data_IF_914201201996
#
_entry.id   IF_914201201996
#
_cell.length_a   1.000
_cell.length_b   1.000
_cell.length_c   1.000
_cell.angle_alpha   90.00
_cell.angle_beta   90.00
_cell.angle_gamma   90.00
#
_symmetry.space_group_name_H-M   'P 1'
#
loop_
_entity.id
_entity.type
_entity.pdbx_description
1 polymer ?
#
# COMPACT_ATOMS: atom_id res chain seq x y z
N UNK A 1 1.72 6.48 5.91
CA UNK A 1 2.22 6.45 7.34
C UNK A 1 1.96 5.52 8.44
N UNK A 2 2.09 4.70 9.25
CA UNK A 2 1.72 3.80 10.38
C UNK A 2 2.11 4.49 11.68
N UNK A 3 0.87 3.69 12.69
CA UNK A 3 1.15 4.49 14.01
C UNK A 3 1.04 2.73 14.60
N UNK A 4 1.60 2.47 15.26
CA UNK A 4 2.04 1.14 16.52
C UNK A 4 1.83 1.27 17.64
N UNK A 5 1.14 0.27 18.82
CA UNK A 5 1.12 0.73 20.02
C UNK A 5 2.89 -0.15 20.47
N UNK A 6 2.75 -0.61 20.02
CA UNK A 6 4.78 -1.27 20.12
C UNK A 6 5.23 -1.07 19.20
N UNK A 7 6.45 -0.08 19.41
CA UNK A 7 7.22 0.31 18.22
C UNK A 7 8.24 -1.01 17.91
N UNK A 8 8.85 -1.04 19.21
CA UNK A 8 9.94 -2.51 18.41
C UNK A 8 9.05 -3.28 17.73
N UNK A 9 7.94 -4.00 18.10
CA UNK A 9 7.31 -4.93 17.13
C UNK A 9 6.93 -4.70 15.60
N UNK A 10 6.69 -3.47 15.80
CA UNK A 10 6.49 -2.77 14.18
C UNK A 10 8.11 -2.13 13.49
N UNK A 11 8.77 -1.86 14.03
CA UNK A 11 10.46 -2.02 13.07
C UNK A 11 10.58 -3.39 12.96
N UNK A 12 10.90 -4.37 14.57
CA UNK A 12 11.13 -5.72 13.98
C UNK A 12 10.13 -6.42 12.94
N UNK A 13 8.82 -5.93 12.77
CA UNK A 13 8.34 -6.65 11.63
C UNK A 13 8.22 -5.63 10.36
N UNK A 14 8.68 -4.48 9.92
CA UNK A 14 9.31 -3.79 8.64
C UNK A 14 11.14 -4.41 8.25
N UNK A 15 11.30 -4.77 9.28
CA UNK A 15 12.69 -5.51 8.98
C UNK A 15 12.62 -7.14 8.73
N UNK A 16 12.10 -7.63 9.21
CA UNK A 16 11.82 -9.10 8.83
C UNK A 16 10.97 -9.45 7.37
N UNK A 17 9.80 -8.08 7.09
CA UNK A 17 9.32 -7.74 5.88
C UNK A 17 10.16 -7.79 4.77
N UNK A 18 11.54 -7.32 4.96
CA UNK A 18 12.40 -6.87 4.07
C UNK A 18 12.47 -5.71 3.44
N UNK A 19 11.93 -4.37 4.22
CA UNK A 19 12.31 -2.99 4.19
C UNK A 19 13.13 -2.24 4.44
N UNK A 20 14.10 -1.42 4.03
CA UNK A 20 15.44 -1.38 4.52
C UNK A 20 14.88 0.29 4.90
N UNK A 21 15.38 0.20 6.23
CA UNK A 21 15.54 1.45 7.24
C UNK A 21 16.27 2.78 6.75
N UNK A 22 16.28 4.07 6.72
CA UNK A 22 16.81 5.34 6.20
C UNK A 22 16.72 6.33 7.19
N UNK A 23 17.45 7.07 7.39
CA UNK A 23 17.26 7.98 7.90
C UNK A 23 15.91 9.33 8.07
N UNK A 24 15.07 9.52 8.86
CA UNK A 24 14.01 9.87 8.80
C UNK A 24 14.08 11.79 9.25
N UNK A 25 13.40 12.51 8.57
CA UNK A 25 13.41 13.86 9.28
C UNK A 25 12.76 14.54 10.34
N UNK A 26 12.56 13.17 11.41
CA UNK A 26 11.85 13.80 12.51
C UNK A 26 12.26 12.63 13.66
N UNK A 27 13.00 13.05 15.02
CA UNK A 27 12.99 12.17 15.64
C UNK A 27 12.79 10.82 16.24
N UNK A 28 10.94 11.24 16.17
CA UNK A 28 10.10 10.21 16.50
C UNK A 28 9.53 9.26 15.63
N UNK A 29 10.05 9.27 14.35
CA UNK A 29 9.46 8.74 13.49
C UNK A 29 10.64 7.65 13.05
N UNK A 30 10.79 6.31 12.43
CA UNK A 30 11.30 5.54 11.41
C UNK A 30 10.87 5.16 10.09
N UNK A 31 11.88 5.60 8.72
CA UNK A 31 11.22 5.81 7.43
C UNK A 31 12.21 4.15 7.05
N UNK A 32 11.19 3.86 6.55
CA UNK A 32 11.35 2.51 5.57
C UNK A 32 11.70 2.74 3.94
N UNK A 33 11.66 2.12 3.15
CA UNK A 33 11.90 1.62 1.92
C UNK A 33 11.71 0.32 0.68
N UNK A 34 11.02 0.68 0.23
CA UNK A 34 11.15 -0.40 -0.75
C UNK A 34 12.13 -0.03 -1.81
N UNK A 35 12.23 -0.98 -2.59
CA UNK A 35 13.48 -0.91 -3.75
C UNK A 35 13.21 0.16 -4.84
N UNK A 36 11.91 0.35 -5.15
CA UNK A 36 11.40 1.69 -5.90
C UNK A 36 11.62 3.15 -5.58
N UNK A 37 12.22 2.81 -3.86
CA UNK A 37 12.05 4.36 -3.17
C UNK A 37 10.56 4.57 -2.42
N UNK A 38 9.52 3.55 -3.03
CA UNK A 38 8.22 3.50 -2.26
C UNK A 38 8.56 3.49 -0.44
N UNK A 39 7.24 4.56 0.23
CA UNK A 39 8.24 5.10 1.52
C UNK A 39 7.06 4.36 2.41
N UNK A 40 7.46 3.66 3.59
CA UNK A 40 6.48 3.35 4.86
C UNK A 40 7.39 4.28 5.88
N UNK A 41 6.22 5.27 6.73
CA UNK A 41 6.95 5.63 7.79
C UNK A 41 6.43 4.68 9.05
N UNK A 42 6.93 4.65 10.21
CA UNK A 42 5.97 4.23 11.52
C UNK A 42 6.89 5.23 12.48
N UNK A 43 5.30 5.25 13.08
CA UNK A 43 5.63 6.00 14.35
C UNK A 43 4.93 5.06 15.72
N UNK A 44 5.10 5.80 17.03
CA UNK A 44 3.99 5.01 18.18
C UNK A 44 3.00 5.90 17.67
N UNK A 45 2.11 5.10 18.15
CA UNK A 45 0.98 5.46 18.28
C UNK A 45 0.48 6.16 19.26
N UNK A 46 -0.23 7.47 19.08
CA UNK A 46 -0.71 8.77 20.55
C UNK A 46 -1.88 9.06 19.97
N UNK A 47 -3.10 9.18 21.09
CA UNK A 47 -4.67 9.67 20.57
C UNK A 47 -4.58 10.95 21.11
N UNK A 48 -3.53 11.80 21.62
CA UNK A 48 -3.42 13.17 21.83
C UNK A 48 -2.76 14.13 20.28
N UNK A 49 -2.37 13.35 19.37
CA UNK A 49 -1.68 13.12 18.09
C UNK A 49 -2.38 12.39 16.46
N UNK A 50 -3.45 13.73 16.14
CA UNK A 50 -4.23 13.11 14.77
C UNK A 50 -3.21 12.50 13.68
N UNK A 51 -1.97 12.89 13.09
CA UNK A 51 -1.06 12.20 12.47
C UNK A 51 -0.58 11.08 12.89
N UNK A 52 -0.68 10.67 14.24
CA UNK A 52 -0.41 9.63 14.88
C UNK A 52 -1.38 8.35 15.26
N UNK A 53 -2.80 8.76 14.87
CA UNK A 53 -3.91 8.06 15.48
C UNK A 53 -3.92 7.23 14.23
N UNK A 54 -4.27 5.58 14.21
CA UNK A 54 -4.20 4.76 13.57
C UNK A 54 -5.80 4.83 12.88
N UNK A 55 -6.51 4.66 11.74
CA UNK A 55 -7.81 4.41 11.32
C UNK A 55 -8.52 2.88 11.68
N UNK A 56 -9.72 3.40 12.94
CA UNK A 56 -10.05 2.27 12.93
C UNK A 56 -9.82 1.25 14.04
N UNK A 57 -8.29 1.34 14.54
CA UNK A 57 -7.50 -0.04 14.88
C UNK A 57 -6.93 0.46 15.80
N UNK A 58 -6.12 0.06 16.76
CA UNK A 58 -5.41 0.54 17.64
C UNK A 58 -3.74 0.67 17.19
N UNK A 59 -3.41 -0.20 16.11
CA UNK A 59 -2.25 -0.11 15.07
C UNK A 59 -2.72 0.20 13.74
N UNK A 60 -1.99 1.04 13.24
CA UNK A 60 -2.35 0.82 11.43
C UNK A 60 -1.92 1.83 10.70
N UNK A 61 -2.60 2.14 9.75
CA UNK A 61 -2.27 3.41 8.86
C UNK A 61 -3.26 4.68 9.39
N UNK A 62 -2.48 5.60 9.25
CA UNK A 62 -2.94 6.99 9.70
C UNK A 62 -2.81 8.19 9.05
N UNK A 63 -1.63 7.92 7.67
CA UNK A 63 -1.95 8.83 6.71
C UNK A 63 -1.34 7.64 5.56
N UNK A 64 -2.10 8.30 4.11
CA UNK A 64 -1.83 8.27 3.06
C UNK A 64 -1.10 9.25 1.85
N UNK A 65 -0.10 8.67 1.54
CA UNK A 65 0.65 9.88 0.63
C UNK A 65 0.76 9.45 -0.89
N UNK A 66 -0.40 9.71 -1.44
CA UNK A 66 -0.07 9.95 -2.95
C UNK A 66 0.80 10.52 -3.91
N UNK A 67 1.72 9.87 -4.81
CA UNK A 67 2.24 10.49 -5.83
C UNK A 67 1.73 11.70 -7.01
N UNK A 68 2.14 13.00 -7.10
CA UNK A 68 1.69 13.47 -7.88
C UNK A 68 3.06 14.20 -9.24
N UNK A 69 2.77 13.70 -10.15
CA UNK A 69 3.75 14.28 -11.43
C UNK A 69 4.51 15.25 -11.66
N UNK A 70 3.79 16.36 -11.06
CA UNK A 70 4.50 17.95 -11.19
C UNK A 70 4.25 18.44 -9.93
N UNK A 71 4.36 19.92 -10.16
CA UNK A 71 4.14 20.86 -9.15
C UNK A 71 2.93 21.45 -9.67
N UNK A 72 2.84 21.27 -10.88
CA UNK A 72 1.49 21.74 -11.53
C UNK A 72 -0.34 21.28 -10.76
N UNK A 73 0.49 20.07 -10.72
CA UNK A 73 -0.81 18.45 -10.53
C UNK A 73 -1.00 19.03 -8.97
N UNK A 74 0.29 19.56 -8.21
CA UNK A 74 0.07 20.01 -6.63
C UNK A 74 -1.12 20.83 -6.83
N UNK A 75 -0.47 22.12 -7.24
CA UNK A 75 -1.46 23.24 -7.76
C UNK A 75 -2.96 23.06 -8.21
N UNK A 76 -3.33 22.24 -8.96
CA UNK A 76 -4.47 21.72 -9.21
C UNK A 76 -5.39 20.69 -8.61
N UNK A 77 -4.59 20.24 -7.61
CA UNK A 77 -5.08 19.15 -6.34
C UNK A 77 -5.25 20.54 -5.04
N UNK A 78 -4.81 21.45 -4.90
CA UNK A 78 -4.62 22.47 -3.93
C UNK A 78 -6.32 23.23 -4.43
N UNK A 79 -6.58 23.56 -5.70
CA UNK A 79 -7.41 24.48 -6.39
C UNK A 79 -8.54 23.92 -6.05
N UNK A 80 -8.50 22.54 -6.37
CA UNK A 80 -9.90 21.31 -6.30
C UNK A 80 -10.48 21.31 -5.09
N UNK A 81 -9.44 21.01 -3.93
CA UNK A 81 -9.59 20.65 -2.65
C UNK A 81 -10.22 21.43 -1.39
N UNK A 82 -9.46 22.65 -1.63
CA UNK A 82 -9.76 23.87 -0.74
C UNK A 82 -11.06 24.58 -1.07
N UNK A 83 -12.16 23.78 -2.28
CA UNK A 83 -13.44 24.23 -2.66
C UNK A 83 -14.07 23.84 -1.12
N UNK A 84 -14.04 22.77 -0.73
CA UNK A 84 -15.11 22.28 -0.18
C UNK A 84 -14.20 21.85 1.62
N UNK A 85 -12.62 21.59 1.50
CA UNK A 85 -12.32 21.05 2.86
C UNK A 85 -10.90 21.87 3.20
N UNK A 86 -10.36 21.83 4.27
CA UNK A 86 -9.02 22.02 4.32
C UNK A 86 -8.03 21.49 4.00
N UNK A 87 -7.36 22.72 3.86
CA UNK A 87 -5.66 22.17 3.13
C UNK A 87 -4.74 22.90 3.51
N UNK A 88 -3.72 22.33 3.92
CA UNK A 88 -2.45 22.38 4.48
C UNK A 88 -1.41 22.39 3.04
N UNK A 89 -0.52 23.12 2.76
CA UNK A 89 0.76 23.30 1.89
C UNK A 89 1.69 23.92 2.42
N UNK A 90 2.78 22.79 2.66
CA UNK A 90 3.92 22.99 3.68
C UNK A 90 4.80 22.20 2.93
N UNK A 91 6.18 22.75 2.97
CA UNK A 91 7.37 21.89 1.66
C UNK A 91 7.23 21.00 0.80
N UNK A 92 6.06 21.38 -0.21
CA UNK A 92 5.81 20.97 -1.47
C UNK A 92 4.67 19.51 -1.09
N UNK A 93 3.58 19.42 0.02
CA UNK A 93 3.29 18.14 0.46
C UNK A 93 2.00 18.75 0.87
N UNK A 94 1.13 18.72 -0.05
CA UNK A 94 -0.40 19.00 0.37
C UNK A 94 -0.83 17.93 1.12
N UNK A 95 -1.86 18.28 2.21
CA UNK A 95 -2.44 17.78 3.38
C UNK A 95 -3.97 17.73 2.89
N UNK A 96 -4.51 17.24 3.32
CA UNK A 96 -6.30 16.89 3.53
C UNK A 96 -6.97 15.89 4.21
N UNK A 97 -8.26 15.76 4.43
CA UNK A 97 -8.64 14.65 5.03
C UNK A 97 -9.94 14.23 3.69
N UNK A 98 -10.32 12.51 3.11
CA UNK A 98 -11.08 12.79 2.45
C UNK A 98 -12.55 12.49 3.43
N UNK A 99 -13.28 12.42 2.51
CA UNK A 99 -15.01 12.19 3.42
C UNK A 99 -15.22 10.94 4.32
N UNK A 100 -14.12 10.43 4.26
CA UNK A 100 -14.07 9.37 5.42
C UNK A 100 -13.28 9.43 6.20
N UNK A 101 -12.57 10.68 6.27
CA UNK A 101 -11.94 10.57 7.63
C UNK A 101 -10.29 10.32 7.23
N UNK A 102 -9.83 10.05 6.13
CA UNK A 102 -8.84 9.35 6.08
C UNK A 102 -7.56 10.55 5.72
N UNK A 103 -6.53 11.01 6.60
CA UNK A 103 -5.81 11.66 6.43
C UNK A 103 -4.69 11.38 5.04
N UNK A 104 -5.03 12.40 3.81
CA UNK A 104 -4.32 12.31 2.89
C UNK A 104 -3.35 13.46 2.84
N UNK A 105 -2.05 12.78 1.95
CA UNK A 105 -1.22 13.59 1.63
C UNK A 105 -0.64 13.95 0.00
N UNK A 106 -0.63 14.41 -0.70
CA UNK A 106 0.16 14.48 -1.95
C UNK A 106 1.56 15.66 -1.81
N UNK A 107 2.40 14.60 -2.75
CA UNK A 107 3.68 14.96 -3.03
C UNK A 107 4.30 14.43 -4.40
N UNK A 108 5.23 15.53 -5.10
CA UNK A 108 6.11 14.77 -6.51
C UNK A 108 6.40 13.91 -5.95
N UNK A 109 6.07 12.35 -6.94
CA UNK A 109 6.69 11.29 -6.79
C UNK A 109 8.32 11.14 -7.30
N UNK A 110 8.70 10.43 -6.14
CA UNK A 110 10.61 10.26 -6.50
C UNK A 110 10.49 8.59 -6.36
N UNK A 111 9.86 7.80 -6.95
CA UNK A 111 10.18 6.18 -7.39
C UNK A 111 10.52 6.40 -8.25
N UNK A 112 11.72 5.25 -8.20
CA UNK A 112 12.64 4.61 -9.04
C UNK A 112 12.11 2.94 -10.23
N UNK A 113 12.12 3.19 -11.39
CA UNK A 113 12.08 2.43 -12.05
C UNK A 113 13.10 0.91 -11.60
N UNK A 114 12.26 -0.29 -11.30
CA UNK A 114 12.78 -1.41 -11.06
C UNK A 114 12.91 -2.48 -11.99
N UNK A 115 13.90 -2.44 -12.58
CA UNK A 115 13.97 -3.61 -13.74
C UNK A 115 13.99 -4.95 -13.06
N UNK A 116 12.50 -5.76 -13.86
CA UNK A 116 12.13 -7.39 -13.37
C UNK A 116 12.71 -8.15 -14.70
N UNK A 117 13.72 -9.00 -14.04
CA UNK A 117 14.05 -10.04 -14.84
C UNK A 117 12.87 -11.02 -15.27
N UNK A 118 11.93 -11.57 -16.16
CA UNK A 118 10.93 -12.08 -16.74
C UNK A 118 11.77 -13.40 -16.26
N UNK A 119 10.91 -14.45 -15.41
CA UNK A 119 11.26 -15.38 -15.34
C UNK A 119 9.96 -16.62 -15.69
N UNK A 120 10.82 -17.30 -16.68
CA UNK A 120 10.34 -18.21 -17.65
C UNK A 120 9.62 -19.59 -16.82
N UNK A 121 8.63 -19.60 -17.06
CA UNK A 121 7.43 -21.00 -16.07
C UNK A 121 7.17 -21.49 -17.37
N UNK A 122 7.06 -23.08 -17.58
CA UNK A 122 6.90 -24.46 -18.31
C UNK A 122 4.87 -24.04 -17.93
N UNK A 123 4.53 -24.27 -19.18
CA UNK A 123 3.20 -24.36 -18.87
C UNK A 123 2.48 -25.27 -20.14
N UNK A 124 0.99 -25.74 -19.97
CA UNK A 124 0.92 -27.22 -20.86
C UNK A 124 0.71 -26.71 -22.08
N UNK A 125 1.53 -27.40 -23.03
CA UNK A 125 1.85 -27.41 -24.47
C UNK A 125 2.52 -26.58 -24.69
N UNK A 126 3.48 -25.80 -23.73
CA UNK A 126 4.54 -24.91 -23.82
C UNK A 126 5.86 -25.01 -22.70
N UNK A 127 6.06 -26.20 -23.04
CA UNK A 127 7.18 -26.27 -22.25
C UNK A 127 8.54 -25.74 -22.48
N UNK A 128 8.80 -24.85 -21.35
CA UNK A 128 10.19 -24.11 -21.49
C UNK A 128 11.00 -24.81 -20.09
N UNK A 129 12.20 -25.51 -20.45
CA UNK A 129 12.41 -26.34 -19.48
C UNK A 129 13.66 -25.32 -19.36
N UNK A 130 13.85 -24.99 -18.13
CA UNK A 130 15.21 -24.63 -17.65
C UNK A 130 16.60 -25.59 -16.93
N UNK A 131 17.56 -25.44 -17.64
CA UNK A 131 18.12 -26.31 -17.03
C UNK A 131 19.31 -25.79 -15.50
N UNK A 132 18.41 -24.91 -14.69
CA UNK A 132 18.46 -24.45 -13.37
C UNK A 132 17.89 -24.63 -12.14
N UNK A 133 18.46 -24.81 -11.54
CA UNK A 133 17.73 -24.36 -10.32
C UNK A 133 16.57 -23.64 -10.56
N UNK A 134 15.24 -23.58 -9.37
CA UNK A 134 14.52 -22.67 -8.97
C UNK A 134 15.37 -21.60 -8.35
N UNK A 135 15.02 -20.12 -8.13
CA UNK A 135 15.33 -19.34 -6.99
C UNK A 135 14.87 -19.32 -5.94
N UNK A 136 16.09 -19.96 -5.14
CA UNK A 136 15.57 -19.65 -3.55
C UNK A 136 15.98 -18.59 -2.52
N UNK A 137 14.74 -17.74 -2.23
CA UNK A 137 15.00 -16.28 -1.44
C UNK A 137 14.84 -16.72 0.06
N UNK A 138 15.82 -16.43 0.65
CA UNK A 138 15.46 -16.40 2.02
C UNK A 138 14.80 -15.50 3.29
N UNK A 139 14.51 -14.40 2.01
CA UNK A 139 13.33 -13.15 2.77
C UNK A 139 13.00 -12.91 1.23
N UNK A 140 12.07 -11.79 1.46
CA UNK A 140 11.79 -11.05 0.54
C UNK A 140 11.67 -9.81 0.42
N UNK A 141 12.37 -9.09 -1.21
CA UNK A 141 12.54 -7.62 -1.25
C UNK A 141 11.59 -6.89 -1.84
N UNK A 142 10.81 -5.91 -1.31
CA UNK A 142 9.51 -5.22 -1.23
C UNK A 142 9.54 -4.87 -2.54
N UNK A 143 9.31 -4.92 -3.77
CA UNK A 143 10.00 -3.69 -4.76
C UNK A 143 9.54 -2.57 -4.81
N UNK A 144 8.05 -2.77 -5.03
CA UNK A 144 7.20 -1.41 -4.35
C UNK A 144 6.19 -1.71 -3.33
N UNK A 145 5.13 -0.60 -3.21
CA UNK A 145 3.98 -0.78 -2.83
C UNK A 145 3.03 -0.84 -3.78
N UNK A 146 2.35 -1.71 -3.54
CA UNK A 146 1.00 -2.05 -4.56
C UNK A 146 -0.19 -1.64 -4.52
N UNK A 147 -0.78 -1.65 -3.56
CA UNK A 147 -2.10 -1.42 -3.00
C UNK A 147 -2.23 -1.14 -1.86
N UNK A 148 -3.60 -0.49 -0.86
CA UNK A 148 -3.76 -1.04 -0.10
C UNK A 148 -5.43 -1.06 -0.32
N UNK A 149 -6.13 -1.78 1.37
CA UNK A 149 -7.29 -1.97 1.06
C UNK A 149 -7.71 -1.66 2.59
N UNK A 150 -9.22 -0.56 2.29
CA UNK A 150 -9.27 -0.27 3.15
C UNK A 150 -11.06 -0.87 3.36
N UNK A 151 -11.58 -1.02 4.69
CA UNK A 151 -12.68 -1.27 4.73
C UNK A 151 -13.66 0.08 5.06
N UNK A 152 -15.24 -0.18 4.71
CA UNK A 152 -15.74 1.05 4.85
C UNK A 152 -17.16 0.18 5.37
N UNK A 153 -17.94 1.43 5.33
CA UNK A 153 -19.78 0.95 5.47
C UNK A 153 -20.19 0.82 3.88
N UNK A 154 -19.70 1.49 2.77
CA UNK A 154 -20.35 1.51 1.61
C UNK A 154 -19.59 2.03 0.71
N UNK A 155 -18.29 0.82 -0.26
CA UNK A 155 -17.65 1.57 -1.20
C UNK A 155 -18.56 2.10 -2.16
N UNK A 156 -19.28 1.61 -2.88
CA UNK A 156 -20.24 2.67 -3.40
C UNK A 156 -20.14 3.94 -3.45
N UNK A 157 -20.53 4.68 -2.16
CA UNK A 157 -19.92 5.68 -1.59
C UNK A 157 -18.84 6.31 -1.20
N UNK A 158 -17.80 5.98 -0.67
CA UNK A 158 -16.65 6.14 -0.10
C UNK A 158 -15.80 6.23 -1.52
N UNK A 159 -16.13 5.68 -2.82
CA UNK A 159 -15.58 6.11 -4.08
C UNK A 159 -15.80 7.55 -4.75
N UNK A 160 -16.39 7.96 -4.71
CA UNK A 160 -16.96 9.01 -5.43
C UNK A 160 -15.84 10.26 -4.97
N UNK A 161 -15.48 10.74 -3.85
CA UNK A 161 -14.27 11.06 -3.95
C UNK A 161 -13.02 11.36 -4.59
N UNK A 162 -12.84 9.76 -4.72
CA UNK A 162 -11.34 9.20 -5.37
C UNK A 162 -12.02 9.71 -6.58
N UNK A 163 -12.95 9.12 -7.59
CA UNK A 163 -13.35 9.48 -9.10
C UNK A 163 -13.58 10.46 -9.37
N UNK A 164 -14.55 11.42 -8.36
CA UNK A 164 -14.51 12.84 -9.05
C UNK A 164 -13.90 13.65 -8.96
N UNK A 165 -13.11 14.06 -7.66
CA UNK A 165 -12.41 14.96 -7.37
C UNK A 165 -10.82 14.68 -7.35
N UNK A 166 -10.20 13.50 -7.06
CA UNK A 166 -8.91 12.85 -7.66
C UNK A 166 -8.43 12.43 -8.79
N UNK A 167 -9.93 12.11 -9.65
CA UNK A 167 -9.46 11.22 -11.04
C UNK A 167 -8.84 9.95 -10.99
N UNK A 168 -9.16 8.78 -9.54
CA UNK A 168 -9.29 7.52 -9.47
C UNK A 168 -10.41 7.18 -10.76
N UNK A 169 -9.83 5.83 -11.35
CA UNK A 169 -10.31 5.25 -12.42
C UNK A 169 -10.81 3.71 -11.81
N UNK A 170 -12.16 3.05 -11.56
CA UNK A 170 -13.17 2.48 -10.91
C UNK A 170 -12.35 1.15 -12.41
N UNK A 171 -11.29 0.20 -11.88
CA UNK A 171 -10.93 -0.91 -12.69
C UNK A 171 -11.72 -2.04 -12.46
N UNK A 172 -12.42 -2.45 -10.89
CA UNK A 172 -13.21 -3.83 -11.38
C UNK A 172 -14.11 -3.57 -10.36
N UNK A 173 -15.24 -4.05 -10.15
CA UNK A 173 -16.06 -4.25 -9.14
C UNK A 173 -16.54 -5.59 -8.64
N UNK A 174 -16.12 -6.18 -7.05
CA UNK A 174 -16.49 -7.40 -6.60
C UNK A 174 -17.69 -7.63 -6.34
N UNK A 175 -18.77 -7.34 -6.63
CA UNK A 175 -19.96 -7.54 -6.25
C UNK A 175 -20.63 -7.01 -5.27
N UNK A 176 -21.27 -7.62 -4.13
CA UNK A 176 -21.28 -6.75 -2.73
C UNK A 176 -20.18 -6.50 -2.03
N UNK A 177 -18.83 -7.12 -2.28
CA UNK A 177 -17.71 -6.95 -1.17
C UNK A 177 -16.79 -5.78 -1.86
N UNK A 178 -17.06 -5.23 -2.72
CA UNK A 178 -16.35 -3.66 -2.87
C UNK A 178 -15.84 -3.02 -4.64
N UNK A 179 -14.99 -2.67 -4.38
CA UNK A 179 -14.41 -1.65 -5.61
C UNK A 179 -13.20 -1.48 -5.73
N UNK A 180 -12.38 -1.60 -6.68
CA UNK A 180 -11.45 -1.61 -7.31
C UNK A 180 -11.13 -0.46 -7.94
N UNK A 181 -10.25 0.87 -6.97
CA UNK A 181 -9.86 2.01 -7.99
C UNK A 181 -7.78 1.85 -8.53
N UNK A 182 -7.85 2.26 -9.47
CA UNK A 182 -6.42 2.80 -10.15
C UNK A 182 -5.87 4.09 -9.99
N UNK A 183 -4.73 5.15 -9.81
CA UNK A 183 -4.86 6.29 -10.00
C UNK A 183 -3.90 6.66 -11.52
N UNK A 184 -3.62 5.83 -12.40
CA UNK A 184 -3.22 5.61 -13.39
C UNK A 184 -4.15 4.33 -14.71
N UNK A 185 -3.81 5.21 -15.59
CA UNK A 185 -4.34 4.56 -17.33
C UNK A 185 -3.81 3.21 -17.07
N UNK A 186 -2.33 3.04 -16.85
CA UNK A 186 -1.41 1.92 -17.26
C UNK A 186 -1.11 1.72 -15.55
N UNK A 187 -0.57 0.56 -15.66
CA UNK A 187 0.00 -0.07 -14.77
C UNK A 187 -1.27 -1.63 -13.58
N UNK A 188 -0.83 -0.99 -12.58
CA UNK A 188 -1.13 -2.19 -11.21
C UNK A 188 -3.19 -1.94 -12.12
N UNK A 189 -3.65 -3.31 -11.53
CA UNK A 189 -5.21 -3.41 -11.85
C UNK A 189 -6.03 -2.49 -10.56
N UNK A 190 -5.16 -2.43 -9.66
CA UNK A 190 -5.03 -1.46 -8.74
C UNK A 190 -4.31 -0.89 -7.62
N UNK A 191 -4.92 0.53 -6.80
CA UNK A 191 -3.75 0.53 -5.84
C UNK A 191 -4.56 1.13 -4.32
N UNK A 192 -5.95 1.02 -4.95
CA UNK A 192 -6.88 0.70 -3.69
C UNK A 192 -8.11 0.03 -3.92
N UNK A 193 -8.36 -0.73 -2.87
CA UNK A 193 -9.82 -1.52 -2.43
C UNK A 193 -10.43 -0.74 -1.40
N UNK A 194 -11.75 -0.52 -1.88
CA UNK A 194 -12.32 -0.09 -1.22
C UNK A 194 -13.60 -1.22 -0.65
N UNK A 195 -13.56 -2.12 0.44
CA UNK A 195 -14.43 -3.13 1.05
C UNK A 195 -15.60 -2.92 2.05
N UNK A 196 -16.66 -3.23 1.23
CA UNK A 196 -17.81 -3.49 2.41
C UNK A 196 -17.56 -3.72 3.47
N UNK A 197 -17.58 -3.29 4.41
CA UNK A 197 -17.08 -4.29 5.66
C UNK A 197 -18.23 -4.73 6.77
N UNK A 198 -17.65 -5.71 7.55
CA UNK A 198 -18.25 -6.29 8.59
C UNK A 198 -18.49 -5.69 9.61
N UNK A 199 -18.09 -4.37 9.80
CA UNK A 199 -18.19 -3.65 10.96
C UNK A 199 -17.91 -2.41 10.64
N UNK A 200 -19.21 -1.35 11.51
CA UNK A 200 -18.74 -0.20 11.13
C UNK A 200 -17.96 1.15 10.87
N UNK A 201 -17.47 1.74 10.14
CA UNK A 201 -16.82 2.62 9.94
C UNK A 201 -15.41 2.26 9.13
N UNK A 202 -14.74 3.32 8.91
CA UNK A 202 -13.71 3.35 8.21
C UNK A 202 -12.50 2.24 9.18
N UNK A 203 -11.66 0.95 8.14
CA UNK A 203 -10.82 0.67 8.80
C UNK A 203 -9.42 0.29 8.16
N UNK A 204 -8.59 0.40 8.51
CA UNK A 204 -7.45 0.02 7.24
C UNK A 204 -7.47 -1.72 7.52
N UNK A 205 -7.40 -2.33 6.62
CA UNK A 205 -7.42 -3.64 6.36
C UNK A 205 -5.98 -4.69 6.12
N UNK A 206 -5.19 -3.93 5.27
CA UNK A 206 -3.80 -3.91 4.06
C UNK A 206 -3.42 -3.36 3.56
N UNK A 207 -2.04 -3.10 3.31
CA UNK A 207 -0.97 -3.33 2.84
C UNK A 207 -0.26 -3.78 2.11
N UNK A 208 -0.54 -4.24 0.23
CA UNK A 208 0.76 -5.01 -0.14
C UNK A 208 1.57 -4.37 -1.02
N UNK A 209 2.56 -5.41 -0.96
CA UNK A 209 4.09 -4.68 -1.70
C UNK A 209 3.99 -5.65 -2.97
N UNK A 210 4.36 -5.60 -4.07
CA UNK A 210 5.11 -6.23 -4.85
C UNK A 210 6.38 -7.10 -5.11
N UNK A 211 6.30 -8.39 -5.39
CA UNK A 211 7.98 -9.03 -5.15
C UNK A 211 8.28 -9.01 -6.29
N UNK A 212 9.22 -9.72 -6.75
CA UNK A 212 9.92 -10.02 -8.12
C UNK A 212 8.86 -11.32 -8.79
N UNK A 213 8.74 -12.44 -8.19
CA UNK A 213 8.18 -13.44 -8.89
C UNK A 213 7.04 -14.07 -7.62
N UNK A 214 6.63 -15.37 -7.94
CA UNK A 214 6.16 -16.28 -7.16
C UNK A 214 6.96 -17.14 -6.27
N UNK A 215 8.58 -17.68 -7.13
CA UNK A 215 9.22 -17.88 -5.68
C UNK A 215 9.87 -17.21 -4.70
N UNK A 216 9.55 -15.85 -4.67
CA UNK A 216 10.02 -14.64 -3.69
C UNK A 216 9.17 -14.71 -3.19
N UNK A 217 7.78 -14.87 -3.14
CA UNK A 217 5.90 -14.51 -2.55
C UNK A 217 6.30 -15.93 -1.61
N UNK A 218 6.58 -17.17 -2.10
CA UNK A 218 7.06 -18.23 -1.41
C UNK A 218 7.71 -18.45 -0.53
N UNK A 219 9.05 -18.01 -0.76
CA UNK A 219 9.92 -17.86 0.10
C UNK A 219 9.49 -16.85 1.09
N UNK A 220 9.76 -15.54 0.81
CA UNK A 220 9.09 -14.50 1.54
C UNK A 220 8.01 -14.51 2.85
N UNK A 221 7.27 -15.35 1.86
CA UNK A 221 5.87 -15.77 3.51
C UNK A 221 6.38 -16.85 4.30
N UNK A 222 7.36 -18.11 3.84
CA UNK A 222 7.94 -18.92 4.94
C UNK A 222 9.11 -18.64 5.62
N UNK A 223 9.48 -17.37 5.14
CA UNK A 223 10.57 -16.55 6.09
C UNK A 223 10.07 -15.57 7.37
N UNK A 224 8.71 -15.51 6.88
CA UNK A 224 8.29 -14.32 7.87
C UNK A 224 6.84 -15.14 8.87
N UNK A 225 6.86 -16.37 8.55
CA UNK A 225 5.82 -17.52 9.05
C UNK A 225 7.29 -18.08 10.24
N UNK A 226 8.32 -17.91 10.06
CA UNK A 226 9.65 -18.61 10.39
C UNK A 226 9.80 -17.60 11.76
N UNK A 227 9.84 -16.26 11.16
CA UNK A 227 10.13 -15.27 12.10
C UNK A 227 9.33 -15.38 13.90
N UNK A 228 7.74 -16.11 13.42
CA UNK A 228 6.68 -16.11 14.58
C UNK A 228 5.65 -14.91 14.28
N UNK A 229 5.91 -14.67 12.84
CA UNK A 229 4.53 -13.66 12.28
C UNK A 229 3.45 -14.98 11.78
N UNK A 230 2.20 -14.04 12.34
CA UNK A 230 1.28 -15.13 11.77
C UNK A 230 0.87 -15.35 10.71
N UNK A 231 0.89 -16.30 9.61
CA UNK A 231 0.31 -16.24 8.43
C UNK A 231 -1.01 -16.44 8.80
N UNK A 232 -1.77 -15.01 7.57
CA UNK A 232 -3.42 -15.16 8.10
C UNK A 232 -4.11 -16.17 6.46
N UNK A 233 -3.41 -15.83 5.21
CA UNK A 233 -3.58 -16.24 4.05
C UNK A 233 -2.57 -16.99 3.40
N UNK A 234 -2.02 -17.64 2.41
CA UNK A 234 -1.20 -18.19 1.78
C UNK A 234 -0.41 -19.08 1.23
N UNK A 235 0.24 -19.60 0.39
CA UNK A 235 0.46 -18.74 -0.80
C UNK A 235 -1.26 -19.33 -1.63
N UNK A 236 -1.90 -18.12 -2.14
CA UNK A 236 -2.71 -18.05 -3.03
C UNK A 236 -2.52 -17.58 -4.39
N UNK A 237 -3.48 -17.39 -5.01
CA UNK A 237 -3.64 -16.78 -6.31
C UNK A 237 -5.08 -15.77 -6.24
N UNK A 238 -5.22 -14.84 -6.17
CA UNK A 238 -7.06 -14.14 -6.50
C UNK A 238 -7.13 -14.27 -8.33
N UNK A 239 -8.52 -14.13 -7.91
CA UNK A 239 -9.10 -14.41 -9.00
C UNK A 239 -9.27 -13.40 -9.63
N UNK A 240 -9.77 -12.49 -9.49
CA UNK A 240 -10.12 -10.63 -9.78
C UNK A 240 -8.41 -10.13 -10.44
N UNK A 241 -7.65 -10.07 -9.91
CA UNK A 241 -6.55 -9.53 -9.95
C UNK A 241 -5.60 -10.11 -10.90
N UNK A 242 -5.42 -11.86 -10.50
CA UNK A 242 -5.12 -12.87 -11.06
C UNK A 242 -3.55 -13.07 -10.47
N UNK A 243 -3.41 -12.07 -8.91
CA UNK A 243 -2.09 -11.73 -8.54
C UNK A 243 -1.49 -13.12 -7.03
N UNK A 244 -0.51 -13.42 -7.77
CA UNK A 244 -0.46 -14.38 -6.49
C UNK A 244 0.17 -13.90 -5.28
N UNK A 245 -0.13 -14.29 -3.95
CA UNK A 245 0.51 -13.89 -3.04
C UNK A 245 0.28 -14.59 -1.48
N UNK A 246 0.79 -13.55 -0.52
CA UNK A 246 1.19 -14.47 0.86
C UNK A 246 0.96 -13.32 1.80
N UNK A 247 -0.34 -13.40 2.65
CA UNK A 247 -0.87 -12.45 3.89
C UNK A 247 -0.47 -12.97 4.83
#
# INVERSE_FOLDING_TARGET
KFAVENLTDGLRFANDWGLTEVEADQEDSHLFIAVDGSQIEIVLADPARPDHTPIGNSSGMCEVTWGVKSTTGIDALVAELSTDREVSLENGVLRCQDDLGIHLAFRIAQRQTVPYAVTQFNAPGQPKRLNSRAPIYKKAAPHEISHLAIGVDNAGEAIQFYTDRLGFIVSDRYADRGVFLRCSVEGNHHHVFFMNGKQPGTRFNHLAFKVRDIHEVIGGGQFIDAQGWKTFAGPGRHRVSSACFWY
#
